data_IF_707219836584
#
_entry.id   IF_707219836584
#
_cell.length_a   1.000
_cell.length_b   1.000
_cell.length_c   1.000
_cell.angle_alpha   90.00
_cell.angle_beta   90.00
_cell.angle_gamma   90.00
#
_symmetry.space_group_name_H-M   'P 1'
#
loop_
_entity.id
_entity.type
_entity.pdbx_description
1 polymer ?
#
# COMPACT_ATOMS: atom_id res chain seq x y z
N UNK A 1 -16.10 34.46 -1.81
CA UNK A 1 -14.20 33.88 -2.09
C UNK A 1 -14.11 33.93 -3.49
N UNK A 2 -12.75 34.80 -4.29
CA UNK A 2 -12.20 34.52 -5.47
C UNK A 2 -11.27 33.62 -5.68
N UNK A 3 -11.09 32.98 -6.49
CA UNK A 3 -10.01 31.53 -7.32
C UNK A 3 -9.90 31.76 -8.32
N UNK A 4 -8.63 31.64 -9.00
CA UNK A 4 -8.19 31.67 -9.85
C UNK A 4 -8.31 30.34 -10.76
N UNK A 5 -8.17 29.10 -9.86
CA UNK A 5 -8.52 27.88 -10.60
C UNK A 5 -9.27 27.21 -9.21
N UNK A 6 -10.79 26.52 -10.28
CA UNK A 6 -10.94 25.22 -9.79
C UNK A 6 -11.32 24.00 -9.87
N UNK A 7 -10.85 23.28 -8.83
CA UNK A 7 -10.48 21.44 -8.91
C UNK A 7 -11.84 20.69 -8.44
N UNK A 8 -12.49 20.15 -9.53
CA UNK A 8 -13.73 19.01 -9.34
C UNK A 8 -13.29 17.56 -8.72
N UNK A 9 -12.98 17.23 -7.76
CA UNK A 9 -12.37 15.74 -6.76
C UNK A 9 -11.10 15.71 -6.05
N UNK A 10 -11.52 15.08 -4.83
CA UNK A 10 -10.71 15.28 -4.08
C UNK A 10 -9.51 13.88 -3.88
N UNK A 11 -9.65 13.57 -5.00
CA UNK A 11 -8.43 12.30 -5.28
C UNK A 11 -6.44 12.98 -5.59
N UNK A 12 -6.13 11.83 -5.55
CA UNK A 12 -4.74 11.92 -5.68
C UNK A 12 -4.56 13.20 -6.64
N UNK A 13 -4.78 12.99 -7.51
CA UNK A 13 -4.25 13.91 -8.84
C UNK A 13 -5.08 15.02 -8.43
N UNK A 14 -6.08 15.41 -7.78
CA UNK A 14 -6.76 16.27 -7.60
C UNK A 14 -6.12 17.03 -6.08
N UNK A 15 -5.51 16.66 -5.72
CA UNK A 15 -4.87 16.97 -4.46
C UNK A 15 -3.20 17.44 -5.05
N UNK A 16 -2.45 16.83 -5.39
CA UNK A 16 -1.04 16.87 -6.54
C UNK A 16 -1.28 18.24 -7.13
N UNK A 17 -2.87 18.45 -7.99
CA UNK A 17 -2.53 19.51 -8.87
C UNK A 17 -3.14 20.99 -7.94
N UNK A 18 -3.60 20.63 -6.63
CA UNK A 18 -3.68 21.93 -5.93
C UNK A 18 -2.02 22.47 -5.27
N UNK A 19 -1.68 21.82 -5.06
CA UNK A 19 -0.39 21.69 -4.48
C UNK A 19 0.68 22.18 -5.40
N UNK A 20 0.67 21.99 -6.29
CA UNK A 20 1.42 22.47 -8.54
C UNK A 20 0.76 24.24 -8.58
N UNK A 21 -0.21 24.43 -8.16
CA UNK A 21 -1.28 25.35 -8.65
C UNK A 21 -0.66 26.53 -7.75
N UNK A 22 -0.93 25.88 -5.94
CA UNK A 22 -0.48 26.93 -4.90
C UNK A 22 1.30 27.34 -4.96
N UNK A 23 1.87 25.98 -5.10
CA UNK A 23 3.54 26.69 -5.36
C UNK A 23 3.92 27.71 -6.36
N UNK A 24 2.53 27.61 -6.90
CA UNK A 24 2.96 28.84 -8.60
C UNK A 24 1.92 30.00 -8.26
N UNK A 25 1.87 30.24 -6.86
CA UNK A 25 1.28 31.41 -6.70
C UNK A 25 -0.03 31.64 -7.16
N UNK A 26 -1.05 30.62 -7.66
CA UNK A 26 -1.85 30.58 -7.71
C UNK A 26 -3.31 30.18 -6.60
N UNK A 27 -4.69 30.82 -6.42
CA UNK A 27 -5.50 30.50 -5.27
C UNK A 27 -6.42 29.69 -6.18
N UNK A 28 -6.25 28.28 -5.72
CA UNK A 28 -7.17 27.39 -6.24
C UNK A 28 -8.55 26.77 -4.98
N UNK A 29 -8.98 26.24 -5.51
CA UNK A 29 -10.34 25.32 -4.20
C UNK A 29 -10.28 24.31 -5.08
N UNK A 30 -10.48 23.35 -4.03
CA UNK A 30 -10.97 21.84 -4.47
C UNK A 30 -12.09 21.65 -4.18
N UNK A 31 -13.48 20.96 -4.59
CA UNK A 31 -14.32 20.43 -4.44
C UNK A 31 -14.80 19.25 -4.70
N UNK A 32 -15.26 18.71 -3.81
CA UNK A 32 -15.37 17.52 -3.52
C UNK A 32 -16.41 17.16 -2.96
N UNK A 33 -17.46 15.63 -3.07
CA UNK A 33 -18.66 15.00 -2.20
C UNK A 33 -18.04 13.83 -1.70
N UNK A 34 -18.22 13.70 -0.94
CA UNK A 34 -17.90 12.17 -0.29
C UNK A 34 -16.43 12.16 -0.08
N UNK A 35 -15.93 11.03 0.58
CA UNK A 35 -14.61 10.10 0.59
C UNK A 35 -14.04 10.06 -0.37
N UNK A 36 -13.04 10.47 -0.42
CA UNK A 36 -11.90 9.81 -1.65
C UNK A 36 -11.75 8.17 -1.37
N UNK A 37 -11.09 8.16 -3.03
CA UNK A 37 -11.23 5.98 -3.03
C UNK A 37 -9.71 6.16 -2.09
N UNK A 38 -8.74 7.11 -1.75
CA UNK A 38 -7.83 6.93 -1.32
C UNK A 38 -7.89 6.03 0.47
N UNK A 39 -8.95 6.37 1.05
CA UNK A 39 -9.41 5.15 2.10
C UNK A 39 -9.74 3.78 1.82
N UNK A 40 -9.91 3.49 0.72
CA UNK A 40 -9.28 1.76 0.07
C UNK A 40 -8.51 1.79 -0.56
N UNK A 41 -7.51 2.47 -0.44
CA UNK A 41 -6.08 1.89 -1.42
C UNK A 41 -5.32 1.30 -0.66
N UNK A 42 -4.58 0.82 -1.52
CA UNK A 42 -3.47 0.03 -0.75
C UNK A 42 -2.16 0.67 -0.04
N UNK A 43 -2.37 2.28 -0.29
CA UNK A 43 -1.37 3.13 -0.49
C UNK A 43 -0.21 3.08 -1.35
N UNK A 44 0.05 1.71 -2.18
CA UNK A 44 1.30 1.59 -3.00
C UNK A 44 0.50 2.05 -4.48
N UNK A 45 1.88 2.82 -4.95
CA UNK A 45 2.07 3.42 -6.68
C UNK A 45 2.26 2.73 -8.02
N UNK A 46 1.87 2.45 -8.54
CA UNK A 46 1.78 1.48 -10.03
C UNK A 46 2.58 2.66 -10.86
N UNK A 47 3.86 2.12 -11.10
CA UNK A 47 4.38 3.21 -12.67
C UNK A 47 4.52 2.26 -13.49
N UNK A 48 3.69 2.04 -14.99
CA UNK A 48 3.40 1.06 -16.05
C UNK A 48 4.48 -0.11 -15.60
N UNK A 49 3.33 -0.63 -15.06
CA UNK A 49 4.14 -2.37 -14.51
C UNK A 49 3.94 -3.16 -15.58
N UNK A 50 3.27 -3.35 -16.50
CA UNK A 50 2.79 -4.55 -17.73
C UNK A 50 2.77 -3.71 -18.94
N UNK A 51 3.27 -4.15 -20.15
CA UNK A 51 2.92 -3.63 -21.40
C UNK A 51 1.91 -4.16 -22.04
N UNK A 52 1.22 -3.55 -23.10
CA UNK A 52 0.33 -4.66 -23.71
C UNK A 52 -0.17 -5.37 -24.23
N UNK A 53 1.26 -5.93 -24.88
CA UNK A 53 1.92 -7.27 -24.55
C UNK A 53 2.09 -8.14 -23.64
N UNK A 54 1.41 -7.87 -22.35
CA UNK A 54 0.73 -8.40 -21.00
C UNK A 54 2.84 -8.69 -20.63
N UNK A 55 4.13 -8.25 -21.38
CA UNK A 55 5.31 -8.63 -20.38
C UNK A 55 5.40 -7.68 -19.11
N UNK A 56 6.31 -7.84 -18.07
CA UNK A 56 6.24 -7.39 -16.86
C UNK A 56 7.29 -6.16 -17.51
N UNK A 57 7.38 -4.83 -16.44
CA UNK A 57 7.91 -3.33 -16.55
C UNK A 57 9.14 -3.81 -15.38
N UNK A 58 10.12 -4.27 -15.76
CA UNK A 58 11.29 -3.97 -14.25
C UNK A 58 11.59 -2.33 -14.11
N UNK A 59 11.80 -1.76 -15.75
CA UNK A 59 12.54 -0.64 -15.74
C UNK A 59 12.10 0.12 -16.18
N UNK A 60 11.15 1.54 -15.60
CA UNK A 60 10.35 2.52 -16.21
C UNK A 60 10.41 2.79 -17.65
N UNK A 61 12.05 3.11 -17.28
CA UNK A 61 12.21 4.15 -18.94
C UNK A 61 12.41 2.98 -20.17
N UNK A 62 12.61 1.80 -20.00
CA UNK A 62 12.82 0.93 -20.70
C UNK A 62 11.61 0.63 -21.42
N UNK A 63 10.62 0.55 -20.40
CA UNK A 63 8.60 -0.30 -20.78
C UNK A 63 8.60 1.27 -21.60
N UNK A 64 8.88 2.93 -21.01
CA UNK A 64 8.08 3.76 -21.60
C UNK A 64 8.70 3.63 -22.81
N UNK A 65 9.81 3.73 -23.51
CA UNK A 65 10.63 3.25 -25.03
C UNK A 65 9.69 2.11 -25.83
N UNK A 66 9.62 1.15 -24.42
CA UNK A 66 8.74 -0.46 -25.83
C UNK A 66 7.65 0.37 -25.76
N UNK A 67 6.51 0.90 -24.40
CA UNK A 67 5.36 1.28 -24.79
C UNK A 67 5.20 2.35 -25.92
N UNK A 68 5.98 3.02 -26.00
CA UNK A 68 5.47 4.19 -27.57
C UNK A 68 5.44 3.31 -28.63
N UNK A 69 5.99 1.99 -28.65
CA UNK A 69 6.36 1.40 -29.90
C UNK A 69 5.10 0.90 -30.01
N UNK A 70 4.62 -0.05 -29.17
CA UNK A 70 3.33 -0.97 -28.91
C UNK A 70 1.82 -0.06 -29.17
N UNK A 71 2.17 0.92 -28.38
CA UNK A 71 0.98 2.08 -28.84
C UNK A 71 1.07 3.56 -28.05
N UNK A 72 1.31 4.11 -29.62
CA UNK A 72 1.85 5.18 -29.92
C UNK A 72 0.53 6.46 -29.24
N UNK A 73 -0.90 5.87 -28.76
CA UNK A 73 -1.48 6.77 -28.40
C UNK A 73 -1.50 6.84 -27.21
N UNK A 74 -1.13 5.86 -26.73
CA UNK A 74 -1.05 6.03 -24.95
C UNK A 74 -0.58 7.33 -24.24
N UNK A 75 -1.12 7.47 -23.61
CA UNK A 75 -1.15 8.83 -22.28
C UNK A 75 0.69 9.36 -22.16
N UNK A 76 1.04 7.79 -21.56
CA UNK A 76 2.76 7.99 -21.36
C UNK A 76 3.09 8.77 -22.69
N UNK A 77 3.12 7.86 -23.61
CA UNK A 77 4.08 7.67 -25.09
C UNK A 77 3.76 8.80 -25.56
N UNK A 78 2.12 10.12 -25.54
CA UNK A 78 2.04 10.82 -26.01
C UNK A 78 2.83 12.19 -24.87
N UNK A 79 2.54 11.62 -23.76
CA UNK A 79 3.41 12.60 -22.82
C UNK A 79 5.14 12.23 -23.13
N UNK A 80 5.46 11.37 -23.53
CA UNK A 80 6.80 11.05 -23.90
C UNK A 80 7.74 10.40 -22.20
N UNK A 81 8.85 9.54 -22.60
CA UNK A 81 9.40 8.89 -21.18
C UNK A 81 10.05 9.94 -20.11
N UNK A 82 10.88 11.06 -21.21
CA UNK A 82 11.47 11.71 -20.03
C UNK A 82 10.17 12.52 -19.03
N UNK A 83 9.09 13.51 -19.61
CA UNK A 83 8.19 14.01 -19.14
C UNK A 83 7.38 13.58 -18.31
N UNK A 84 7.29 11.53 -18.30
CA UNK A 84 6.36 10.64 -17.22
C UNK A 84 7.43 10.53 -16.80
N UNK A 85 8.93 10.03 -16.22
CA UNK A 85 10.09 10.06 -15.37
C UNK A 85 10.16 11.68 -14.60
N UNK A 86 10.41 12.23 -15.33
CA UNK A 86 10.38 13.53 -14.34
C UNK A 86 9.38 14.30 -13.77
N UNK A 87 8.05 13.44 -14.13
CA UNK A 87 6.91 13.89 -13.14
C UNK A 87 6.69 12.88 -12.05
N UNK A 88 7.29 11.51 -12.00
CA UNK A 88 7.23 10.58 -11.46
C UNK A 88 8.46 11.28 -10.10
N UNK A 89 9.66 11.66 -10.42
CA UNK A 89 10.33 11.56 -9.77
C UNK A 89 9.84 12.77 -8.88
N UNK A 90 9.66 14.11 -9.26
CA UNK A 90 8.82 15.12 -8.60
C UNK A 90 7.59 14.81 -7.54
N UNK A 91 7.02 13.56 -7.80
CA UNK A 91 5.99 13.30 -7.30
C UNK A 91 6.75 12.13 -6.13
N UNK A 92 8.09 12.00 -6.05
CA UNK A 92 8.60 11.09 -4.88
C UNK A 92 9.09 12.16 -4.04
N UNK A 93 10.08 13.62 -4.54
CA UNK A 93 10.24 14.64 -3.81
C UNK A 93 9.39 15.12 -2.95
N UNK A 94 7.74 15.09 -3.46
CA UNK A 94 6.61 15.42 -2.49
C UNK A 94 6.26 14.83 -1.59
N UNK A 95 6.47 13.28 -2.11
CA UNK A 95 6.21 12.42 -1.00
C UNK A 95 6.87 12.14 0.25
N UNK A 96 8.43 12.17 -0.54
CA UNK A 96 9.29 12.75 1.03
C UNK A 96 9.09 13.76 1.67
N UNK A 97 8.89 14.95 1.28
CA UNK A 97 8.99 16.79 2.05
C UNK A 97 7.38 16.54 2.50
N UNK A 98 6.53 15.52 2.73
CA UNK A 98 5.09 15.38 3.63
C UNK A 98 5.64 13.85 4.06
N UNK A 99 7.07 13.37 4.28
CA UNK A 99 6.82 12.62 5.24
C UNK A 99 6.14 11.01 5.03
N UNK A 100 5.38 10.72 3.75
CA UNK A 100 4.85 9.46 3.66
C UNK A 100 4.75 8.11 3.59
N UNK A 101 6.26 8.03 4.17
CA UNK A 101 7.11 6.89 4.12
C UNK A 101 6.79 6.17 3.11
N UNK A 102 7.26 6.28 2.03
CA UNK A 102 7.20 5.68 0.29
C UNK A 102 8.85 5.18 0.67
N UNK A 103 8.93 3.61 -0.31
CA UNK A 103 10.12 3.33 -0.43
C UNK A 103 9.96 2.44 -1.56
N UNK A 104 11.31 1.72 -2.03
CA UNK A 104 11.72 1.82 -3.05
C UNK A 104 11.81 2.75 -4.51
N UNK A 105 10.66 2.87 -5.57
CA UNK A 105 10.89 3.66 -6.04
C UNK A 105 12.36 4.35 -7.56
N UNK A 106 12.32 5.34 -7.32
CA UNK A 106 13.05 5.43 -8.62
C UNK A 106 12.85 4.52 -10.13
N UNK A 107 13.60 3.93 -10.63
CA UNK A 107 13.80 4.05 -11.90
C UNK A 107 13.19 1.93 -12.11
N UNK A 108 13.07 1.37 -10.80
CA UNK A 108 12.29 -0.43 -10.44
C UNK A 108 11.31 -0.17 -10.08
N UNK A 109 10.38 -1.06 -10.73
CA UNK A 109 9.31 -1.60 -10.06
C UNK A 109 9.85 -2.53 -9.15
N UNK A 110 9.16 -3.00 -8.05
CA UNK A 110 9.66 -4.10 -7.06
C UNK A 110 8.07 -4.80 -7.04
N UNK A 111 8.29 -5.94 -6.43
CA UNK A 111 6.88 -6.65 -5.98
C UNK A 111 6.40 -6.87 -5.01
N UNK A 112 5.20 -6.20 -4.82
CA UNK A 112 4.49 -6.19 -3.39
C UNK A 112 3.70 -7.48 -3.14
N UNK A 113 3.64 -7.56 -1.89
CA UNK A 113 2.59 -8.64 -1.24
C UNK A 113 1.35 -7.88 -1.29
N UNK A 114 0.49 -8.73 -2.24
CA UNK A 114 -1.36 -8.22 -2.14
C UNK A 114 -1.44 -9.55 -1.11
N UNK A 115 -3.19 -8.82 -0.18
CA UNK A 115 -4.00 -8.56 0.81
C UNK A 115 -3.96 -10.79 0.45
N UNK A 116 -4.19 -10.73 -0.69
CA UNK A 116 -4.51 -12.35 -1.47
C UNK A 116 -3.47 -13.32 -1.23
N UNK A 117 -2.18 -13.02 -1.03
CA UNK A 117 -1.17 -13.75 -1.05
C UNK A 117 -0.26 -13.81 -2.60
N UNK A 118 -0.34 -12.92 -3.17
CA UNK A 118 0.39 -12.88 -4.79
C UNK A 118 1.36 -11.82 -4.81
N UNK A 119 2.61 -11.89 -5.21
CA UNK A 119 3.19 -10.60 -5.35
C UNK A 119 3.02 -9.97 -6.82
N UNK A 120 2.62 -8.58 -6.75
CA UNK A 120 2.49 -7.47 -7.67
C UNK A 120 3.39 -6.28 -7.81
N UNK A 121 3.85 -6.31 -9.31
CA UNK A 121 4.59 -5.58 -9.31
C UNK A 121 4.39 -4.11 -9.57
N UNK A 122 4.65 -3.06 -9.16
CA UNK A 122 4.62 -1.61 -8.38
C UNK A 122 5.82 -0.98 -7.97
N UNK A 123 5.61 0.41 -8.16
CA UNK A 123 6.67 1.61 -8.26
C UNK A 123 7.11 2.23 -6.87
N UNK A 124 5.88 2.60 -5.97
CA UNK A 124 5.94 2.82 -4.61
C UNK A 124 5.09 2.10 -3.78
N UNK A 125 5.65 1.56 -3.10
CA UNK A 125 5.32 1.57 -1.05
C UNK A 125 5.14 1.99 -0.36
N UNK A 126 4.09 1.82 0.47
CA UNK A 126 4.48 1.96 2.55
C UNK A 126 5.17 1.30 2.63
N UNK A 127 6.14 2.07 3.60
CA UNK A 127 7.13 1.25 4.17
C UNK A 127 6.31 -0.13 5.02
N UNK A 128 5.18 -0.03 5.46
CA UNK A 128 4.68 -1.12 6.20
C UNK A 128 4.48 -2.74 4.93
N UNK A 129 4.16 -2.15 4.20
CA UNK A 129 3.67 -3.48 3.02
C UNK A 129 5.33 -3.94 2.67
N UNK A 130 4.87 -5.49 2.60
CA UNK A 130 5.97 -6.29 2.40
C UNK A 130 6.05 -6.33 0.84
N UNK A 131 7.55 -6.08 0.84
CA UNK A 131 8.45 -5.66 -0.86
C UNK A 131 9.40 -6.84 -1.05
N UNK A 132 9.56 -7.84 -2.05
CA UNK A 132 10.51 -8.04 -2.52
C UNK A 132 11.16 -7.63 -4.10
N UNK A 133 12.48 -7.99 -4.16
CA UNK A 133 12.81 -8.15 -5.55
C UNK A 133 12.52 -8.61 -6.48
N UNK A 134 12.78 -8.81 -7.84
CA UNK A 134 12.61 -9.31 -9.07
C UNK A 134 13.17 -10.74 -8.75
N UNK A 135 13.90 -10.60 -8.64
CA UNK A 135 14.87 -12.08 -8.34
C UNK A 135 14.02 -13.20 -8.47
N UNK A 136 14.16 -13.99 -8.90
CA UNK A 136 13.88 -15.60 -8.77
C UNK A 136 14.70 -16.41 -7.66
N UNK A 137 14.88 -16.15 -6.95
CA UNK A 137 15.96 -16.59 -5.51
C UNK A 137 14.75 -16.91 -4.64
N UNK A 138 14.87 -18.42 -4.38
CA UNK A 138 14.51 -18.74 -3.25
C UNK A 138 14.83 -17.80 -1.48
N UNK A 139 13.82 -17.78 -1.26
CA UNK A 139 14.21 -16.20 0.20
C UNK A 139 14.71 -17.25 1.45
N UNK A 140 15.67 -16.81 2.12
CA UNK A 140 15.93 -17.36 3.13
C UNK A 140 14.84 -17.84 4.10
N UNK A 141 15.24 -18.97 5.02
CA UNK A 141 13.90 -19.82 5.83
C UNK A 141 13.95 -18.58 6.60
N UNK A 142 12.20 -18.73 6.57
CA UNK A 142 11.46 -17.86 7.69
C UNK A 142 10.68 -18.33 8.48
N UNK A 143 10.33 -18.42 9.85
CA UNK A 143 8.87 -18.70 10.75
C UNK A 143 7.71 -17.43 10.24
N UNK A 144 6.95 -17.82 9.89
CA UNK A 144 6.15 -16.61 9.61
C UNK A 144 4.25 -16.80 10.13
N UNK A 145 3.72 -15.94 11.31
CA UNK A 145 2.71 -15.86 11.77
C UNK A 145 1.61 -14.99 10.78
N UNK A 146 0.37 -15.76 9.96
CA UNK A 146 -0.22 -14.40 9.13
C UNK A 146 -1.40 -14.21 10.61
N UNK A 147 -1.48 -12.81 11.39
CA UNK A 147 -2.73 -13.14 11.86
C UNK A 147 -3.89 -12.02 11.57
N UNK A 148 -5.10 -12.39 11.59
CA UNK A 148 -5.93 -11.67 11.12
C UNK A 148 -6.62 -11.25 12.88
N UNK A 149 -7.62 -10.48 12.68
CA UNK A 149 -8.17 -9.97 13.41
C UNK A 149 -9.68 -10.77 13.65
N UNK A 150 -9.80 -11.62 14.89
CA UNK A 150 -11.35 -11.93 15.00
C UNK A 150 -12.26 -10.90 14.40
N UNK A 151 -13.20 -11.63 13.59
CA UNK A 151 -14.51 -10.92 12.81
C UNK A 151 -13.90 -10.13 11.66
N UNK A 152 -12.80 -9.67 11.32
CA UNK A 152 -12.19 -9.38 10.47
C UNK A 152 -12.68 -9.55 8.68
N UNK A 153 -13.33 -9.46 8.02
CA UNK A 153 -13.84 -10.26 6.90
C UNK A 153 -12.82 -9.52 5.57
N UNK A 154 -12.13 -8.39 5.69
CA UNK A 154 -11.37 -8.06 4.44
C UNK A 154 -10.02 -7.97 4.49
N UNK A 155 -9.38 -8.96 5.38
CA UNK A 155 -8.25 -9.69 5.42
C UNK A 155 -8.27 -11.24 5.78
N UNK A 156 -7.80 -12.30 4.92
CA UNK A 156 -8.00 -13.51 4.78
C UNK A 156 -6.69 -14.48 5.34
N UNK A 157 -6.55 -14.60 6.43
CA UNK A 157 -5.11 -14.66 6.63
C UNK A 157 -4.57 -16.15 6.17
N UNK A 158 -5.60 -17.44 6.20
CA UNK A 158 -5.71 -18.67 5.35
C UNK A 158 -5.39 -18.58 4.03
N UNK A 159 -5.47 -17.71 3.26
CA UNK A 159 -6.00 -17.32 1.88
C UNK A 159 -4.42 -16.95 1.33
N UNK A 160 -3.92 -15.98 2.29
CA UNK A 160 -2.99 -15.85 1.81
C UNK A 160 -1.47 -16.42 2.13
N UNK A 161 -2.08 -17.26 3.40
CA UNK A 161 -1.10 -18.11 3.52
C UNK A 161 -1.10 -19.40 2.48
N UNK A 162 -2.04 -19.34 2.03
CA UNK A 162 -1.86 -21.00 0.97
C UNK A 162 -1.45 -20.48 -0.60
N UNK A 163 -2.03 -19.12 -0.73
CA UNK A 163 -1.48 -18.74 -1.95
C UNK A 163 -0.03 -18.54 -1.90
N UNK A 164 0.68 -18.09 -0.66
CA UNK A 164 1.96 -17.32 -0.61
C UNK A 164 2.73 -18.97 -0.78
N UNK A 165 2.48 -20.17 -0.40
CA UNK A 165 2.79 -21.56 -0.15
C UNK A 165 2.95 -21.60 -1.64
N UNK A 166 2.63 -21.20 -2.90
CA UNK A 166 2.22 -21.84 -4.10
C UNK A 166 3.32 -21.01 -4.59
N UNK A 167 3.82 -20.08 -4.47
CA UNK A 167 5.06 -19.00 -5.06
C UNK A 167 6.41 -19.56 -4.84
N UNK A 168 7.11 -19.70 -5.56
CA UNK A 168 8.78 -20.03 -5.45
C UNK A 168 9.29 -19.46 -4.42
N UNK A 169 9.42 -17.99 -4.43
CA UNK A 169 9.69 -17.06 -3.14
C UNK A 169 9.61 -17.41 -2.24
N UNK A 170 8.38 -18.11 -1.40
CA UNK A 170 8.00 -18.58 -0.57
C UNK A 170 8.15 -20.46 -0.03
N UNK A 171 9.00 -20.54 -1.08
CA UNK A 171 9.11 -22.19 -0.73
C UNK A 171 9.68 -22.61 0.85
N UNK A 172 10.79 -21.87 1.27
CA UNK A 172 11.41 -22.23 2.62
C UNK A 172 10.77 -21.35 3.78
N UNK A 173 9.40 -20.73 3.45
CA UNK A 173 8.80 -20.21 4.56
C UNK A 173 8.00 -21.40 4.86
N UNK A 174 8.18 -21.37 6.58
CA UNK A 174 7.09 -21.81 7.56
C UNK A 174 6.07 -21.24 7.66
N UNK A 175 4.60 -21.49 7.50
CA UNK A 175 3.86 -20.25 7.63
C UNK A 175 3.00 -20.61 8.34
N UNK A 176 1.98 -20.03 9.31
CA UNK A 176 0.92 -20.34 9.81
C UNK A 176 -0.35 -19.55 9.67
N UNK A 177 -1.31 -19.74 10.48
CA UNK A 177 -2.28 -18.44 10.53
C UNK A 177 -2.97 -18.38 11.68
N UNK A 178 -3.12 -17.77 12.33
CA UNK A 178 -4.31 -17.56 13.84
C UNK A 178 -4.85 -16.28 13.91
N UNK A 179 -5.80 -15.62 14.44
CA UNK A 179 -6.51 -14.36 14.66
C UNK A 179 -6.44 -14.17 15.97
N UNK A 180 -6.25 -12.78 15.80
CA UNK A 180 -6.22 -11.98 17.71
C UNK A 180 -7.78 -11.83 18.10
N UNK A 181 -7.58 -11.74 18.99
CA UNK A 181 -8.73 -11.89 19.93
C UNK A 181 -8.59 -10.24 20.89
N UNK A 182 -9.03 -8.92 20.31
CA UNK A 182 -8.90 -7.74 20.96
C UNK A 182 -10.71 -7.54 21.20
N UNK A 183 -10.62 -7.54 22.79
CA UNK A 183 -11.52 -6.77 22.88
C UNK A 183 -12.33 -5.45 22.70
N UNK A 184 -11.47 -4.61 22.43
CA UNK A 184 -11.48 -3.21 22.52
C UNK A 184 -12.26 -2.98 20.96
N UNK A 185 -12.60 -4.22 20.34
CA UNK A 185 -12.57 -3.93 19.16
C UNK A 185 -14.47 -4.54 19.20
N UNK A 186 -14.58 -5.16 19.82
CA UNK A 186 -16.85 -5.94 20.49
C UNK A 186 -17.67 -4.61 20.23
N UNK A 187 -17.44 -3.74 20.20
CA UNK A 187 -18.04 -2.79 20.45
C UNK A 187 -18.30 -2.74 18.56
N UNK A 188 -17.79 -2.57 17.88
CA UNK A 188 -17.58 -2.63 16.43
C UNK A 188 -18.22 -3.37 15.58
N UNK A 189 -17.97 -4.66 16.28
CA UNK A 189 -18.53 -6.02 15.52
C UNK A 189 -19.98 -6.07 15.92
N UNK A 190 -20.84 -5.26 16.73
CA UNK A 190 -21.82 -4.88 16.38
C UNK A 190 -22.64 -4.71 15.00
N UNK A 191 -22.17 -3.91 14.54
CA UNK A 191 -22.52 -3.46 12.77
C UNK A 191 -21.34 -4.04 11.78
N UNK A 192 -21.63 -4.65 11.31
CA UNK A 192 -20.59 -5.28 10.38
C UNK A 192 -20.44 -4.04 9.37
N UNK A 193 -20.85 -2.62 8.75
CA UNK A 193 -20.46 -1.74 8.52
C UNK A 193 -19.59 -0.65 9.11
N UNK A 194 -19.04 -0.87 10.33
CA UNK A 194 -18.60 -0.46 11.01
C UNK A 194 -17.26 -1.27 11.55
N UNK A 195 -17.34 -2.45 10.90
CA UNK A 195 -16.27 -3.33 11.39
C UNK A 195 -15.01 -2.92 10.03
N UNK A 196 -14.13 -2.16 9.57
CA UNK A 196 -13.46 -1.73 8.22
C UNK A 196 -12.13 -1.46 8.95
N UNK A 197 -11.12 -1.39 8.32
CA UNK A 197 -9.90 -1.01 8.07
C UNK A 197 -9.72 0.08 8.96
N UNK A 198 -10.19 1.32 8.59
CA UNK A 198 -10.17 2.65 9.05
C UNK A 198 -10.65 2.85 10.89
N UNK A 199 -11.70 2.06 10.80
CA UNK A 199 -12.56 2.29 12.17
C UNK A 199 -11.99 1.27 13.26
N UNK A 200 -11.30 0.28 12.95
CA UNK A 200 -10.49 -0.42 13.34
C UNK A 200 -9.55 0.26 14.12
N UNK A 201 -8.44 1.14 12.55
CA UNK A 201 -7.24 1.65 13.23
C UNK A 201 -7.39 2.71 13.97
N UNK A 202 -8.49 3.50 14.04
CA UNK A 202 -9.08 4.52 15.21
C UNK A 202 -9.15 3.81 16.29
N UNK A 203 -9.80 2.82 16.93
CA UNK A 203 -10.57 2.49 17.77
C UNK A 203 -9.21 1.94 18.67
N UNK A 204 -8.22 1.25 17.80
CA UNK A 204 -7.23 0.63 18.14
C UNK A 204 -5.75 1.79 18.47
N UNK A 205 -6.01 3.33 18.49
CA UNK A 205 -5.38 3.72 18.33
C UNK A 205 -6.12 5.06 19.29
N UNK A 206 -6.81 4.90 19.86
CA UNK A 206 -7.36 5.34 20.93
C UNK A 206 -8.19 4.36 22.20
N UNK A 207 -8.28 3.51 22.15
CA UNK A 207 -8.64 2.13 23.27
C UNK A 207 -8.18 0.87 23.26
N UNK A 208 -7.04 1.25 22.58
CA UNK A 208 -6.52 -0.27 23.10
C UNK A 208 -5.32 0.19 23.84
N UNK A 209 -6.01 -1.15 24.68
CA UNK A 209 -4.33 -1.40 25.72
C UNK A 209 -3.25 -2.08 24.91
N UNK A 210 -1.90 -1.47 25.10
CA UNK A 210 -0.54 -1.41 23.76
C UNK A 210 -0.38 -2.91 24.25
N UNK A 211 0.06 -2.78 26.05
CA UNK A 211 0.52 -4.22 26.40
C UNK A 211 -0.47 -5.73 26.04
N UNK A 212 -1.52 -5.44 26.58
CA UNK A 212 -2.50 -6.45 26.01
C UNK A 212 -2.23 -7.21 24.65
N UNK A 213 -2.33 -5.74 23.70
CA UNK A 213 -2.54 -6.14 22.12
C UNK A 213 -0.71 -6.77 21.89
N UNK A 214 0.27 -6.41 22.32
CA UNK A 214 1.60 -7.15 22.48
C UNK A 214 2.10 -8.56 23.24
N UNK A 215 0.97 -8.72 24.12
CA UNK A 215 0.67 -9.81 24.51
C UNK A 215 0.03 -11.00 23.45
N UNK A 216 -0.91 -10.67 23.42
CA UNK A 216 -1.77 -11.46 22.21
C UNK A 216 -1.28 -11.89 20.71
N UNK A 217 -0.34 -10.57 20.39
CA UNK A 217 0.51 -11.45 19.68
C UNK A 217 1.77 -11.99 19.74
N UNK A 218 1.76 -11.84 20.67
CA UNK A 218 3.08 -13.02 20.93
C UNK A 218 2.68 -14.72 21.04
N UNK A 219 1.75 -14.10 21.52
CA UNK A 219 0.42 -15.40 21.73
C UNK A 219 0.55 -16.42 20.80
N UNK A 220 -0.31 -15.52 19.75
CA UNK A 220 -0.51 -15.74 18.38
C UNK A 220 0.84 -16.34 17.54
N UNK A 221 1.40 -15.61 17.32
CA UNK A 221 2.90 -15.86 17.08
C UNK A 221 3.29 -17.08 16.84
N UNK A 222 3.74 -17.72 17.99
CA UNK A 222 3.89 -19.02 18.47
C UNK A 222 5.54 -19.40 17.89
N UNK A 223 6.38 -18.78 18.41
CA UNK A 223 7.81 -18.72 17.96
C UNK A 223 8.31 -18.28 16.94
N UNK A 224 6.76 -17.88 15.89
CA UNK A 224 7.76 -16.95 14.70
C UNK A 224 8.77 -16.00 14.32
N UNK A 225 9.11 -15.88 13.37
CA UNK A 225 10.48 -14.75 13.47
C UNK A 225 9.55 -13.25 13.21
N UNK A 226 8.78 -13.53 11.91
CA UNK A 226 7.96 -12.57 11.80
C UNK A 226 6.30 -12.62 11.20
N UNK A 227 5.87 -11.57 11.73
CA UNK A 227 4.30 -11.20 12.12
C UNK A 227 3.53 -10.75 10.84
N UNK A 228 2.64 -11.31 10.02
CA UNK A 228 1.82 -10.31 8.81
C UNK A 228 0.49 -10.11 9.64
N UNK A 229 0.20 -8.56 9.45
CA UNK A 229 -0.65 -8.21 10.02
C UNK A 229 -1.86 -7.36 9.01
N UNK A 230 -2.90 -7.34 9.35
CA UNK A 230 -3.74 -6.71 7.97
C UNK A 230 -3.50 -5.23 8.74
N UNK A 231 -3.70 -3.94 7.33
CA UNK A 231 -3.48 -3.01 7.82
C UNK A 231 -4.25 -2.12 8.25
N UNK A 232 -4.76 -2.35 9.67
CA UNK A 232 -5.39 -1.58 10.60
C UNK A 232 -4.99 -1.25 12.07
N UNK A 233 -3.39 -1.11 11.62
CA UNK A 233 -2.93 -0.59 12.95
C UNK A 233 -2.17 0.33 11.78
N UNK A 234 -1.74 1.76 12.63
CA UNK A 234 -0.51 3.15 12.63
C UNK A 234 -1.76 3.98 11.37
N UNK A 235 -2.72 4.45 12.03
CA UNK A 235 -3.05 5.50 11.66
C UNK A 235 -2.82 6.89 10.57
N UNK A 236 -2.02 7.41 11.66
CA UNK A 236 -1.34 8.81 11.07
C UNK A 236 -0.37 8.39 10.52
N UNK A 237 0.11 7.23 11.36
CA UNK A 237 1.92 7.27 10.87
C UNK A 237 2.26 5.59 11.46
N UNK A 238 3.63 5.48 10.55
CA UNK A 238 3.97 4.22 11.63
C UNK A 238 4.77 4.23 12.76
N UNK A 239 4.78 5.04 13.74
CA UNK A 239 5.09 4.65 15.07
C UNK A 239 4.68 3.98 15.79
N UNK A 240 3.23 3.58 15.37
CA UNK A 240 2.37 2.33 16.04
C UNK A 240 3.40 0.74 16.31
N UNK A 241 3.54 0.77 14.54
CA UNK A 241 3.81 -0.30 14.11
C UNK A 241 5.44 -0.64 14.60
N UNK A 242 6.44 0.72 14.53
CA UNK A 242 7.51 0.54 15.14
C UNK A 242 7.80 0.16 16.64
N UNK A 243 6.72 0.27 17.59
CA UNK A 243 6.86 -0.17 19.09
C UNK A 243 6.73 -1.80 19.59
N UNK A 244 5.92 -2.42 17.78
CA UNK A 244 5.36 -3.90 18.05
C UNK A 244 7.05 -4.60 18.38
#
# INVERSE_FOLDING_TARGET
MKFDSLIIGGGLAGLTCGIRLQQSGQRCAIVSNGQSALDFSSGSLDLLNRLPNGENVQHAAQGLVQLAQQQPQHPYSLLGAETVLAKAAQFEQLAAALNLNLIRGGQHNHLRLTPLGALRPTWLSPASVPTFDWADKILSPQKVAVLGIEGFNDFQPQLLCENMQQLPHFELWRMHFDYLHIPELDHLRSDAREFRSINISQALEHKLNFQQLVSELKKAAKGATMAFLPACFGLDNDNFLQQL
#
